data_IF_595890260967
#
_entry.id   IF_595890260967
#
_cell.length_a   1.000
_cell.length_b   1.000
_cell.length_c   1.000
_cell.angle_alpha   90.00
_cell.angle_beta   90.00
_cell.angle_gamma   90.00
#
_symmetry.space_group_name_H-M   'P 1'
#
loop_
_entity.id
_entity.type
_entity.pdbx_description
1 polymer ?
#
# COMPACT_ATOMS: atom_id res chain seq x y z
N UNK A 1 1.44 -19.33 -4.04
CA UNK A 1 1.49 -17.73 -4.14
C UNK A 1 3.22 -17.66 -4.50
N UNK A 2 3.23 -17.21 -5.40
CA UNK A 2 5.17 -17.92 -6.34
C UNK A 2 5.73 -16.31 -5.33
N UNK A 3 6.74 -16.44 -5.26
CA UNK A 3 7.86 -15.07 -5.05
C UNK A 3 8.88 -15.42 -6.05
N UNK A 4 8.97 -13.96 -6.74
CA UNK A 4 10.03 -13.75 -7.43
C UNK A 4 10.30 -11.95 -7.33
N UNK A 5 11.88 -12.29 -6.61
CA UNK A 5 12.60 -10.96 -6.74
C UNK A 5 12.85 -9.88 -7.93
N UNK A 6 12.80 -8.82 -8.21
CA UNK A 6 12.93 -8.34 -9.66
C UNK A 6 14.26 -8.61 -10.08
N UNK A 7 15.21 -8.73 -8.41
CA UNK A 7 16.38 -8.99 -9.11
C UNK A 7 16.75 -10.16 -9.95
N UNK A 8 16.29 -11.27 -9.13
CA UNK A 8 16.25 -12.66 -9.41
C UNK A 8 15.40 -13.20 -10.98
N UNK A 9 14.19 -12.28 -10.96
CA UNK A 9 14.00 -12.10 -12.48
C UNK A 9 15.04 -12.01 -13.63
N UNK A 10 16.03 -10.86 -13.22
CA UNK A 10 16.72 -10.12 -14.10
C UNK A 10 18.21 -11.07 -13.99
N UNK A 11 18.48 -11.67 -13.43
CA UNK A 11 19.86 -12.39 -13.03
C UNK A 11 19.72 -14.26 -13.37
N UNK A 12 18.41 -14.03 -14.22
CA UNK A 12 18.24 -16.09 -14.13
C UNK A 12 18.85 -15.96 -15.39
N UNK A 13 20.47 -17.21 -14.69
CA UNK A 13 20.96 -17.84 -15.79
C UNK A 13 20.45 -19.15 -15.14
N UNK A 14 19.87 -20.06 -16.28
CA UNK A 14 19.43 -21.35 -16.11
C UNK A 14 19.67 -22.37 -15.11
N UNK A 15 18.26 -23.05 -14.25
CA UNK A 15 18.20 -24.37 -14.38
C UNK A 15 18.52 -24.88 -12.53
N UNK A 16 18.05 -25.29 -12.09
CA UNK A 16 18.11 -25.97 -10.56
C UNK A 16 17.61 -25.07 -9.41
N UNK A 17 17.04 -24.64 -9.16
CA UNK A 17 16.51 -24.36 -7.46
C UNK A 17 15.17 -24.44 -7.09
N UNK A 18 14.92 -25.65 -6.63
CA UNK A 18 13.42 -26.12 -5.80
C UNK A 18 12.57 -24.37 -5.87
N UNK A 19 11.32 -24.45 -5.93
CA UNK A 19 10.55 -23.06 -5.86
C UNK A 19 9.97 -23.47 -4.71
N UNK A 20 10.09 -22.73 -3.84
CA UNK A 20 9.69 -22.76 -2.42
C UNK A 20 8.24 -22.27 -2.52
N UNK A 21 7.70 -23.12 -2.70
CA UNK A 21 5.95 -22.95 -2.29
C UNK A 21 5.67 -22.69 -0.53
N UNK A 22 5.33 -21.17 -0.40
CA UNK A 22 4.96 -20.49 0.81
C UNK A 22 3.25 -21.23 0.97
N UNK A 23 3.04 -21.70 1.57
CA UNK A 23 1.77 -22.06 2.25
C UNK A 23 0.56 -21.06 2.94
N UNK A 24 1.47 -20.46 3.50
CA UNK A 24 1.11 -18.72 4.23
C UNK A 24 1.53 -17.44 3.57
N UNK A 25 0.84 -17.40 2.56
CA UNK A 25 1.18 -16.01 1.97
C UNK A 25 2.65 -15.33 1.53
N UNK A 26 2.54 -13.95 1.48
CA UNK A 26 3.68 -13.68 1.29
C UNK A 26 4.52 -13.29 2.73
N UNK A 27 6.14 -13.72 2.90
CA UNK A 27 6.67 -13.73 3.88
C UNK A 27 8.12 -12.59 3.96
N UNK A 28 7.83 -11.44 4.28
CA UNK A 28 8.89 -10.76 4.54
C UNK A 28 9.25 -10.71 5.63
N UNK A 29 10.91 -10.43 6.06
CA UNK A 29 11.32 -9.89 7.25
C UNK A 29 10.44 -9.00 7.70
N UNK A 30 9.46 -9.65 8.61
CA UNK A 30 8.51 -7.99 8.89
C UNK A 30 9.45 -7.48 10.25
N UNK A 31 8.82 -6.48 10.27
CA UNK A 31 9.08 -5.43 11.61
C UNK A 31 8.96 -6.10 12.85
N UNK A 32 9.40 -6.00 13.82
CA UNK A 32 9.09 -6.26 15.33
C UNK A 32 8.04 -7.29 15.61
N UNK A 33 8.27 -8.35 16.17
CA UNK A 33 6.59 -8.98 16.88
C UNK A 33 5.56 -8.26 16.82
N UNK A 34 6.10 -7.07 18.28
CA UNK A 34 5.12 -5.99 18.78
C UNK A 34 4.33 -5.14 18.01
N UNK A 35 5.66 -4.62 17.04
CA UNK A 35 4.73 -3.64 15.56
C UNK A 35 4.42 -4.52 14.61
N UNK A 36 4.36 -5.00 14.89
CA UNK A 36 3.16 -6.27 13.70
C UNK A 36 2.05 -6.74 14.26
N UNK A 37 1.84 -7.10 15.21
CA UNK A 37 0.79 -7.27 16.32
C UNK A 37 0.18 -6.07 16.61
N UNK A 38 0.64 -4.78 16.20
CA UNK A 38 -0.14 -3.78 16.72
C UNK A 38 -0.61 -2.92 15.62
N UNK A 39 -0.09 -3.66 14.66
CA UNK A 39 -0.94 -3.23 12.94
C UNK A 39 -1.92 -3.95 12.67
N UNK A 40 -1.58 -5.12 13.23
CA UNK A 40 -2.56 -6.19 12.80
C UNK A 40 -3.90 -6.12 13.66
N UNK A 41 -3.42 -5.76 14.89
CA UNK A 41 -5.01 -5.05 15.62
C UNK A 41 -6.03 -4.14 15.53
N UNK A 42 -4.56 -2.76 15.42
CA UNK A 42 -5.28 -1.53 15.09
C UNK A 42 -5.59 -0.95 13.58
N UNK A 43 -5.27 -1.29 12.62
CA UNK A 43 -5.36 -1.30 11.15
C UNK A 43 -5.80 -2.10 10.41
N UNK A 44 -5.08 -3.00 10.42
CA UNK A 44 -5.76 -4.12 9.76
C UNK A 44 -7.51 -4.38 9.55
N UNK A 45 -8.06 -4.20 10.74
CA UNK A 45 -9.58 -4.84 10.63
C UNK A 45 -10.17 -3.38 9.64
N UNK A 46 -9.68 -2.30 9.59
CA UNK A 46 -10.30 -1.11 8.71
C UNK A 46 -9.95 -1.37 7.08
N UNK A 47 -8.72 -2.02 7.23
CA UNK A 47 -8.29 -2.07 6.10
C UNK A 47 -8.79 -2.87 5.04
N UNK A 48 -8.72 -3.92 5.70
CA UNK A 48 -9.85 -5.15 5.52
C UNK A 48 -11.37 -5.19 4.88
N UNK A 49 -11.90 -4.26 6.13
CA UNK A 49 -13.18 -3.82 6.13
C UNK A 49 -13.46 -3.25 4.87
N UNK A 50 -12.53 -2.44 4.82
CA UNK A 50 -13.03 -1.59 3.32
C UNK A 50 -12.62 -2.08 1.56
N UNK A 51 -11.48 -2.55 2.04
CA UNK A 51 -11.06 -3.83 0.70
C UNK A 51 -12.55 -5.05 0.44
N UNK A 52 -12.80 -5.56 1.50
CA UNK A 52 -14.29 -6.18 1.66
C UNK A 52 -15.38 -5.76 0.63
N UNK A 53 -15.79 -4.15 1.65
CA UNK A 53 -16.87 -3.47 0.88
C UNK A 53 -16.50 -3.23 -0.22
N UNK A 54 -15.40 -2.61 -0.95
CA UNK A 54 -15.16 -2.30 -2.16
C UNK A 54 -15.22 -3.68 -3.31
N UNK A 55 -15.17 -5.18 -2.72
CA UNK A 55 -14.96 -6.00 -3.47
C UNK A 55 -16.78 -6.43 -3.65
N UNK A 56 -17.22 -6.33 -2.73
CA UNK A 56 -18.45 -7.00 -2.98
C UNK A 56 -19.58 -5.76 -3.93
N UNK A 57 -19.02 -4.13 -3.84
CA UNK A 57 -19.79 -4.01 -4.68
C UNK A 57 -19.22 -4.18 -6.28
N UNK A 58 -17.96 -4.49 -6.37
CA UNK A 58 -17.26 -4.90 -7.69
C UNK A 58 -17.74 -6.39 -8.01
N UNK A 59 -18.33 -7.20 -7.06
CA UNK A 59 -19.11 -8.72 -7.52
C UNK A 59 -20.66 -8.68 -7.52
N UNK A 60 -21.06 -7.77 -7.44
CA UNK A 60 -22.63 -7.25 -7.30
C UNK A 60 -23.20 -7.24 -8.86
N UNK A 61 -23.78 -8.07 -8.85
CA UNK A 61 -24.90 -7.72 -9.99
C UNK A 61 -25.90 -6.42 -10.06
N UNK A 62 -25.71 -5.92 -8.90
CA UNK A 62 -26.34 -4.61 -8.54
C UNK A 62 -26.02 -3.27 -9.50
N UNK A 63 -26.80 -2.33 -10.32
CA UNK A 63 -26.81 -1.18 -11.15
C UNK A 63 -26.58 -0.29 -9.95
N UNK A 64 -24.81 0.18 -9.41
CA UNK A 64 -25.10 1.07 -8.80
C UNK A 64 -24.63 2.71 -9.81
N UNK A 65 -24.93 3.41 -8.09
CA UNK A 65 -25.16 5.00 -8.83
C UNK A 65 -23.65 5.53 -9.73
N UNK A 66 -22.89 6.51 -10.29
CA UNK A 66 -21.20 6.79 -10.54
C UNK A 66 -20.83 6.99 -9.75
N UNK A 67 -21.41 7.70 -8.37
CA UNK A 67 -20.37 7.96 -7.16
C UNK A 67 -21.42 6.84 -6.01
N UNK A 68 -20.29 6.50 -5.46
CA UNK A 68 -20.43 5.82 -4.09
C UNK A 68 -20.15 5.95 -3.14
N UNK A 69 -20.68 6.55 -1.92
CA UNK A 69 -20.43 7.58 -0.62
C UNK A 69 -20.29 6.06 0.46
N UNK A 70 -18.69 5.86 0.34
CA UNK A 70 -18.56 4.72 1.64
C UNK A 70 -17.63 5.35 2.64
N UNK A 71 -18.84 4.73 3.91
CA UNK A 71 -18.21 5.27 5.08
C UNK A 71 -17.33 4.26 5.83
N UNK A 72 -16.01 4.82 6.18
CA UNK A 72 -15.06 4.24 6.49
C UNK A 72 -14.25 4.89 7.30
N UNK A 73 -12.87 4.79 7.82
CA UNK A 73 -11.95 5.42 9.15
C UNK A 73 -10.75 5.93 8.11
N UNK A 74 -10.53 6.85 7.80
CA UNK A 74 -9.32 7.44 6.78
C UNK A 74 -8.18 7.49 7.55
N UNK A 75 -7.98 7.85 8.38
CA UNK A 75 -6.70 7.94 9.29
C UNK A 75 -6.42 6.52 9.77
N UNK A 76 -7.09 5.44 9.84
CA UNK A 76 -6.53 4.52 10.49
C UNK A 76 -6.46 3.22 9.14
N UNK A 77 -7.28 4.14 8.03
CA UNK A 77 -6.88 3.00 6.67
C UNK A 77 -5.57 3.74 6.30
N UNK A 78 -5.38 5.26 5.98
CA UNK A 78 -3.77 5.68 5.47
C UNK A 78 -2.71 4.96 6.87
N UNK A 79 -3.10 4.91 7.87
CA UNK A 79 -1.85 4.14 8.78
C UNK A 79 -1.88 2.81 8.36
N UNK A 80 -2.75 1.90 7.79
CA UNK A 80 -2.50 0.96 7.73
C UNK A 80 -2.04 0.24 6.69
N UNK A 81 -2.47 1.02 5.07
CA UNK A 81 -1.81 0.81 3.69
C UNK A 81 -0.16 1.33 4.19
N UNK A 82 0.03 2.41 4.95
CA UNK A 82 1.32 2.83 4.77
C UNK A 82 2.34 1.58 6.11
N UNK A 83 1.77 1.32 6.79
CA UNK A 83 2.14 0.03 7.79
C UNK A 83 2.37 -1.07 6.92
N UNK A 84 1.50 -1.74 6.31
CA UNK A 84 2.01 -2.67 5.53
C UNK A 84 3.25 -2.27 4.56
N UNK A 85 3.55 -1.03 3.56
CA UNK A 85 4.38 -0.88 2.79
C UNK A 85 5.67 -0.64 3.59
N UNK A 86 6.00 -0.37 5.25
CA UNK A 86 7.02 -0.46 5.36
C UNK A 86 7.22 -2.28 6.20
N UNK A 87 6.46 -2.59 7.04
CA UNK A 87 6.37 -3.65 6.96
C UNK A 87 6.98 -5.09 5.27
N UNK A 88 6.71 -4.45 4.33
CA UNK A 88 7.09 -5.00 3.51
C UNK A 88 8.62 -4.80 2.88
N UNK A 89 9.47 -4.73 3.46
CA UNK A 89 10.57 -5.01 2.91
C UNK A 89 11.74 -6.11 3.70
N UNK A 90 12.93 -6.30 2.76
CA UNK A 90 13.52 -7.00 2.70
C UNK A 90 15.06 -7.11 3.50
N UNK A 91 15.21 -6.03 3.61
CA UNK A 91 16.28 -5.49 4.31
C UNK A 91 16.25 -4.16 5.47
N UNK A 92 16.97 -4.15 6.54
CA UNK A 92 16.97 -3.08 7.39
C UNK A 92 18.03 -1.83 6.83
N UNK A 93 16.93 -1.35 5.92
CA UNK A 93 17.90 0.22 5.99
C UNK A 93 17.04 1.69 7.03
N UNK A 94 17.96 2.53 6.63
CA UNK A 94 17.71 4.04 7.39
C UNK A 94 17.41 4.37 6.28
N UNK A 95 16.42 4.09 5.86
CA UNK A 95 15.28 5.09 4.97
C UNK A 95 14.56 6.40 5.47
N UNK A 96 15.32 7.36 4.90
CA UNK A 96 14.72 8.96 6.00
C UNK A 96 12.91 8.99 6.08
N UNK A 97 12.45 8.30 4.84
CA UNK A 97 10.54 7.89 4.84
C UNK A 97 10.10 7.23 5.78
N UNK A 98 10.80 5.90 5.73
CA UNK A 98 10.57 4.97 7.26
C UNK A 98 10.87 5.61 8.44
N UNK A 99 11.94 6.56 8.34
CA UNK A 99 11.97 6.76 9.90
C UNK A 99 10.83 8.06 10.47
N UNK A 100 10.44 8.94 9.10
CA UNK A 100 9.46 9.70 9.26
C UNK A 100 7.77 8.87 9.70
N UNK A 101 7.65 8.29 9.31
CA UNK A 101 6.48 7.20 9.33
C UNK A 101 6.52 6.65 10.93
N UNK A 102 7.16 5.45 10.81
CA UNK A 102 7.47 5.14 11.93
C UNK A 102 6.54 5.72 13.17
N UNK A 103 6.81 6.81 13.24
CA UNK A 103 6.90 8.06 14.62
C UNK A 103 5.46 8.04 14.24
N UNK A 104 4.35 7.86 13.11
CA UNK A 104 3.10 8.46 13.26
C UNK A 104 2.21 7.27 12.81
N UNK A 105 2.93 6.04 12.30
CA UNK A 105 2.31 4.98 12.64
C UNK A 105 2.26 4.08 14.18
N UNK A 106 2.85 4.46 14.65
CA UNK A 106 2.90 3.87 16.15
C UNK A 106 2.32 4.98 17.67
N UNK A 107 2.34 6.33 17.15
CA UNK A 107 1.41 7.63 17.70
C UNK A 107 0.11 7.49 16.89
N UNK A 108 -0.80 6.89 17.73
CA UNK A 108 -2.77 6.90 17.09
C UNK A 108 -3.13 8.10 16.50
N UNK A 109 -2.14 9.11 17.83
CA UNK A 109 -3.13 10.71 17.37
C UNK A 109 -2.25 11.57 16.35
N UNK A 110 -0.98 10.63 16.00
CA UNK A 110 -0.28 11.49 14.62
C UNK A 110 -1.29 11.71 13.62
N UNK A 111 -0.71 12.86 12.99
CA UNK A 111 -1.26 13.67 11.74
C UNK A 111 -0.61 13.06 10.78
N UNK A 112 -1.14 12.57 9.44
CA UNK A 112 -0.66 12.43 8.53
C UNK A 112 0.30 13.44 8.22
N UNK A 113 1.49 12.79 7.66
CA UNK A 113 2.84 13.98 7.22
C UNK A 113 2.37 14.35 5.74
N UNK A 114 2.37 15.91 6.09
CA UNK A 114 2.09 17.04 4.65
C UNK A 114 2.70 16.69 3.11
N UNK A 115 3.62 15.98 3.36
CA UNK A 115 4.69 15.32 2.61
C UNK A 115 4.57 14.12 1.95
N UNK A 116 3.18 13.25 2.27
CA UNK A 116 3.05 11.83 2.20
C UNK A 116 1.43 12.24 1.71
N UNK A 117 0.84 11.69 0.20
CA UNK A 117 0.24 11.28 -0.32
C UNK A 117 -0.22 10.28 -1.18
N UNK A 118 -1.34 9.82 -0.66
CA UNK A 118 -1.90 8.35 -0.91
C UNK A 118 -2.89 8.56 -2.39
N UNK A 119 -2.43 8.24 -3.43
CA UNK A 119 -3.23 7.66 -4.55
C UNK A 119 -4.55 6.22 -4.45
N UNK A 120 -5.17 6.10 -4.91
CA UNK A 120 -5.90 4.87 -5.31
C UNK A 120 -6.95 4.50 -6.45
N UNK A 121 -7.31 3.31 -6.90
CA UNK A 121 -7.32 3.23 -7.87
C UNK A 121 -8.60 1.42 -8.02
N UNK A 122 -9.41 0.87 -8.67
CA UNK A 122 -9.65 0.04 -8.63
C UNK A 122 -8.50 -1.06 -9.35
N UNK A 123 -8.74 -2.54 -8.41
CA UNK A 123 -7.92 -3.20 -8.81
C UNK A 123 -8.17 -4.64 -8.77
N UNK A 124 -9.21 -5.12 -10.26
CA UNK A 124 -10.33 -6.47 -9.76
C UNK A 124 -8.98 -7.58 -10.28
N UNK A 125 -8.02 -7.81 -10.11
CA UNK A 125 -7.29 -9.07 -9.80
C UNK A 125 -6.39 -9.69 -9.04
N UNK A 126 -6.12 -11.29 -9.02
CA UNK A 126 -5.80 -11.60 -7.50
C UNK A 126 -4.82 -11.40 -7.32
N UNK A 127 -3.50 -11.17 -8.34
CA UNK A 127 -2.25 -11.04 -8.09
C UNK A 127 -1.99 -9.79 -7.28
N UNK A 128 -0.98 -9.40 -5.89
CA UNK A 128 -0.68 -9.14 -4.78
C UNK A 128 0.65 -8.31 -5.63
N UNK A 129 0.69 -7.35 -5.86
CA UNK A 129 1.85 -6.21 -5.86
C UNK A 129 2.30 -5.37 -4.98
N UNK A 130 3.85 -5.72 -4.99
CA UNK A 130 4.27 -4.68 -3.62
C UNK A 130 5.61 -4.25 -4.45
N UNK A 131 5.49 -2.98 -5.09
CA UNK A 131 6.93 -2.38 -5.16
C UNK A 131 7.02 -0.95 -4.45
N UNK A 132 8.35 -0.72 -3.90
CA UNK A 132 8.91 0.06 -2.85
C UNK A 132 10.26 1.06 -3.50
N UNK A 133 10.22 2.15 -3.21
CA UNK A 133 11.13 2.32 -3.50
C UNK A 133 11.72 3.14 -4.75
N UNK A 134 10.93 3.09 -6.35
CA UNK A 134 10.88 3.87 -6.99
C UNK A 134 11.05 5.28 -7.51
N UNK A 135 11.57 5.87 -8.42
CA UNK A 135 11.25 6.87 -8.98
C UNK A 135 10.47 6.98 -10.27
N UNK A 136 9.81 7.43 -10.79
CA UNK A 136 9.18 7.79 -11.75
C UNK A 136 8.44 9.37 -12.13
N UNK A 137 8.20 9.46 -13.42
CA UNK A 137 7.84 11.08 -13.69
C UNK A 137 6.07 11.27 -13.16
N UNK A 138 5.78 12.35 -12.46
CA UNK A 138 4.24 12.38 -12.09
C UNK A 138 3.32 11.99 -13.08
N UNK A 139 3.67 12.54 -14.21
CA UNK A 139 2.85 12.19 -15.62
C UNK A 139 3.92 11.44 -16.57
N UNK A 140 3.35 10.27 -16.70
CA UNK A 140 3.49 9.52 -18.07
C UNK A 140 4.26 10.29 -19.03
N UNK A 141 5.40 9.77 -19.74
CA UNK A 141 6.13 10.44 -20.49
C UNK A 141 6.34 11.47 -20.49
N UNK A 142 6.55 12.22 -19.52
CA UNK A 142 6.76 13.30 -18.61
C UNK A 142 7.90 13.73 -17.79
N UNK A 143 9.11 14.03 -18.08
CA UNK A 143 10.14 13.28 -17.32
C UNK A 143 10.73 14.77 -16.60
N UNK A 144 9.18 16.00 -16.30
CA UNK A 144 10.02 17.20 -16.11
C UNK A 144 10.07 17.35 -14.69
N UNK A 145 9.01 16.89 -13.95
CA UNK A 145 8.66 16.16 -12.76
C UNK A 145 8.97 14.52 -12.44
N UNK A 146 9.87 14.29 -11.38
CA UNK A 146 9.44 13.11 -11.11
C UNK A 146 9.81 13.11 -9.54
N UNK A 147 8.85 12.04 -8.80
CA UNK A 147 8.55 11.92 -7.79
C UNK A 147 9.00 10.29 -7.15
N UNK A 148 8.76 9.99 -5.90
CA UNK A 148 9.56 8.66 -5.40
C UNK A 148 7.98 7.85 -5.15
N UNK A 149 7.84 6.92 -5.36
CA UNK A 149 6.49 5.97 -5.43
C UNK A 149 6.57 4.69 -4.58
N UNK A 150 5.77 4.25 -4.08
CA UNK A 150 5.76 3.01 -3.72
C UNK A 150 4.46 2.78 -3.97
N UNK A 151 3.89 1.36 -4.17
CA UNK A 151 2.58 0.47 -4.76
C UNK A 151 2.43 -0.13 -3.56
N UNK A 152 1.49 -1.31 -3.57
CA UNK A 152 0.79 -2.07 -2.64
C UNK A 152 -0.57 -2.37 -3.39
N UNK A 153 -0.80 -2.85 -4.07
CA UNK A 153 -2.01 -3.74 -5.23
C UNK A 153 -2.20 -5.07 -4.60
N UNK A 154 -3.71 -5.22 -4.59
CA UNK A 154 -4.25 -6.35 -4.32
C UNK A 154 -6.00 -6.17 -4.32
N UNK A 155 -6.48 -7.17 -4.86
CA UNK A 155 -7.82 -7.42 -4.73
C UNK A 155 -8.56 -6.64 -3.66
N UNK A 156 -9.44 -5.80 -3.97
CA UNK A 156 -10.16 -5.10 -5.15
C UNK A 156 -9.37 -3.71 -5.74
N UNK A 157 -8.43 -3.32 -4.65
CA UNK A 157 -7.97 -1.77 -4.82
C UNK A 157 -6.16 -1.99 -4.63
N UNK A 158 -5.85 -0.76 -5.41
CA UNK A 158 -4.45 -0.70 -5.48
C UNK A 158 -3.86 0.56 -5.15
N UNK A 159 -3.12 0.94 -3.63
CA UNK A 159 -2.82 2.41 -3.39
C UNK A 159 -1.28 2.66 -3.98
N UNK A 160 -0.93 3.76 -4.49
CA UNK A 160 0.22 4.28 -4.60
C UNK A 160 0.37 5.39 -4.10
N UNK A 161 1.78 5.54 -3.20
CA UNK A 161 2.08 6.53 -2.31
C UNK A 161 3.45 7.28 -2.40
N UNK A 162 3.09 8.12 -2.64
CA UNK A 162 4.44 9.58 -3.04
C UNK A 162 4.39 10.33 -2.56
N UNK A 163 5.82 11.18 -2.37
CA UNK A 163 5.90 12.53 -1.93
C UNK A 163 5.61 14.01 -3.01
N UNK A 164 4.74 13.70 -3.94
CA UNK A 164 3.79 14.01 -4.81
C UNK A 164 2.65 14.87 -5.10
N UNK A 165 2.51 15.44 -4.27
CA UNK A 165 0.73 16.33 -4.89
C UNK A 165 -0.03 15.85 -5.59
N UNK A 166 0.21 14.80 -6.88
CA UNK A 166 -0.56 14.80 -7.87
C UNK A 166 0.19 13.79 -8.54
N UNK A 167 -0.82 12.47 -9.48
CA UNK A 167 0.05 11.81 -10.26
C UNK A 167 -1.51 11.16 -11.13
N UNK A 168 -1.11 11.50 -12.18
CA UNK A 168 -2.35 10.73 -13.24
C UNK A 168 -3.72 11.42 -12.97
N UNK A 169 -4.06 12.22 -12.38
CA UNK A 169 -5.35 12.88 -12.49
C UNK A 169 -6.35 11.90 -11.26
N UNK A 170 -5.36 10.44 -10.42
CA UNK A 170 -5.74 9.87 -9.56
C UNK A 170 -6.87 10.31 -8.52
N UNK A 171 -7.94 10.38 -7.95
CA UNK A 171 -7.90 10.18 -6.73
C UNK A 171 -7.28 10.53 -5.22
N UNK A 172 -6.54 11.23 -4.46
CA UNK A 172 -6.33 11.29 -3.46
C UNK A 172 -7.03 10.96 -2.03
N UNK A 173 -6.63 9.91 -1.40
CA UNK A 173 -7.48 9.72 0.26
C UNK A 173 -6.88 10.21 0.95
N UNK A 174 -5.35 10.44 0.99
CA UNK A 174 -5.12 11.52 2.34
C UNK A 174 -5.57 12.72 2.07
N UNK A 175 -6.48 13.37 1.39
CA UNK A 175 -7.48 14.42 1.01
C UNK A 175 -8.39 14.59 2.65
N UNK A 176 -8.20 13.52 2.82
CA UNK A 176 -9.05 13.21 4.65
C UNK A 176 -8.68 13.11 5.41
N UNK A 177 -7.35 13.72 5.34
CA UNK A 177 -5.86 12.77 6.69
C UNK A 177 -6.33 13.89 7.99
N UNK A 178 -7.19 15.11 7.94
CA UNK A 178 -7.93 16.22 8.84
C UNK A 178 -8.87 15.02 9.92
N UNK A 179 -9.38 14.22 8.98
CA UNK A 179 -10.98 14.28 9.34
C UNK A 179 -10.79 12.95 11.12
N UNK A 180 -11.16 12.98 11.96
CA UNK A 180 -10.75 11.97 13.38
C UNK A 180 -10.67 10.90 12.88
N UNK A 181 -10.00 10.23 13.98
CA UNK A 181 -9.39 8.83 14.04
C UNK A 181 -11.17 7.40 13.83
N UNK A 182 -12.10 8.22 14.37
CA UNK A 182 -13.09 6.92 14.35
C UNK A 182 -14.32 7.79 13.37
#
# INVERSE_FOLDING_TARGET
>A
MEMENLLHVFTRTDETKKIRESQNGLKFRTICKECNEFLGQKYDPVVNEFALSVGRYLKSDFKFPEIIHHKTKPLRLIKGIIGHLIAAKAEYDDVVLDTQVRGFILDENSLVPDNIYIFYWLYPYDCTIILRDFGMPSVRGNFKSLGFFQTLKYFPIAYLVSDNPRYEGLLELTKYRSLQID
#
